data_IF_656261586264
#
_entry.id   IF_656261586264
#
_cell.length_a   1.000
_cell.length_b   1.000
_cell.length_c   1.000
_cell.angle_alpha   90.00
_cell.angle_beta   90.00
_cell.angle_gamma   90.00
#
_symmetry.space_group_name_H-M   'P 1'
#
loop_
_entity.id
_entity.type
_entity.pdbx_description
1 polymer ?
#
# COMPACT_ATOMS: atom_id res chain seq x y z
N UNK A 1 -8.31 -5.65 16.16
CA UNK A 1 -9.00 -4.52 16.64
C UNK A 1 -10.22 -4.06 15.70
N UNK A 2 -10.73 -3.49 16.06
CA UNK A 2 -12.26 -2.81 15.80
C UNK A 2 -12.09 -1.40 15.17
N UNK A 3 -12.27 -1.46 13.84
CA UNK A 3 -12.18 0.25 13.24
C UNK A 3 -13.40 1.22 12.84
N UNK A 4 -13.23 2.20 12.73
CA UNK A 4 -14.50 2.79 12.18
C UNK A 4 -14.15 3.17 10.90
N UNK A 5 -14.84 2.71 9.90
CA UNK A 5 -14.42 2.77 8.54
C UNK A 5 -14.57 4.47 8.24
N UNK A 6 -15.67 5.24 8.67
CA UNK A 6 -15.87 6.67 8.16
C UNK A 6 -15.09 7.46 8.69
N UNK A 7 -14.76 7.28 10.05
CA UNK A 7 -13.80 8.08 10.94
C UNK A 7 -12.59 8.01 10.35
N UNK A 8 -11.90 6.69 9.56
CA UNK A 8 -10.55 6.54 9.36
C UNK A 8 -10.37 7.20 7.96
N UNK A 9 -11.62 7.41 6.99
CA UNK A 9 -11.66 7.94 5.54
C UNK A 9 -11.61 9.16 6.07
N UNK A 10 -12.92 9.81 6.93
CA UNK A 10 -12.75 11.39 7.01
C UNK A 10 -11.04 12.09 7.95
N UNK A 11 -10.82 11.12 8.51
CA UNK A 11 -9.62 11.37 8.99
C UNK A 11 -8.20 11.96 7.95
N UNK A 12 -8.05 10.45 7.23
CA UNK A 12 -7.00 10.23 6.52
C UNK A 12 -7.24 11.08 4.85
N UNK A 13 -8.43 10.84 4.71
CA UNK A 13 -8.93 11.20 3.02
C UNK A 13 -9.41 12.89 3.25
N UNK A 14 -9.83 13.28 4.34
CA UNK A 14 -10.54 14.28 3.91
C UNK A 14 -9.89 15.41 5.43
N UNK A 15 -9.00 15.03 6.07
CA UNK A 15 -8.03 15.81 6.70
C UNK A 15 -8.95 16.28 8.15
N UNK A 16 -10.14 15.94 8.39
CA UNK A 16 -10.98 16.09 9.22
C UNK A 16 -10.91 16.17 10.50
N UNK A 17 -10.82 17.10 11.78
CA UNK A 17 -10.16 16.78 12.86
C UNK A 17 -8.43 16.38 12.95
N UNK A 18 -7.70 16.96 11.94
CA UNK A 18 -6.56 16.89 11.63
C UNK A 18 -5.43 18.13 11.81
N UNK A 19 -4.97 17.83 12.97
CA UNK A 19 -3.46 19.43 12.86
C UNK A 19 -2.73 19.02 12.07
N UNK A 20 -1.61 19.80 11.52
CA UNK A 20 -0.64 19.85 10.60
C UNK A 20 0.52 18.53 11.88
N UNK A 21 0.54 16.98 11.06
CA UNK A 21 1.28 16.30 11.56
C UNK A 21 0.89 15.01 11.98
N UNK A 22 -0.64 15.34 12.37
CA UNK A 22 -1.03 13.96 13.09
C UNK A 22 -1.30 12.71 12.00
N UNK A 23 -1.59 12.87 11.06
CA UNK A 23 -2.09 12.42 9.83
C UNK A 23 -0.32 11.25 9.96
N UNK A 24 0.80 12.25 9.85
CA UNK A 24 1.56 11.33 9.51
C UNK A 24 2.50 10.89 10.48
N UNK A 25 2.23 11.32 11.65
CA UNK A 25 2.35 10.56 13.21
C UNK A 25 1.94 9.42 13.23
N UNK A 26 0.47 9.51 12.75
CA UNK A 26 -0.68 8.37 12.93
C UNK A 26 0.07 7.10 11.90
N UNK A 27 -0.09 7.72 10.48
CA UNK A 27 0.33 6.92 9.73
C UNK A 27 1.84 5.91 9.87
N UNK A 28 2.63 6.47 10.51
CA UNK A 28 4.23 6.10 11.21
C UNK A 28 3.88 4.87 11.73
N UNK A 29 2.70 5.01 12.99
CA UNK A 29 2.72 4.06 13.53
C UNK A 29 1.64 3.03 13.51
N UNK A 30 0.55 3.66 12.61
CA UNK A 30 -0.39 2.59 12.37
C UNK A 30 -0.40 1.80 10.57
N UNK A 31 0.15 3.01 9.93
CA UNK A 31 -0.22 3.10 8.16
C UNK A 31 0.34 1.20 7.71
N UNK A 32 2.08 0.95 7.83
CA UNK A 32 1.76 -0.24 7.77
C UNK A 32 0.79 -1.36 7.76
N UNK A 33 0.47 -1.79 8.89
CA UNK A 33 -0.17 -2.84 9.60
C UNK A 33 -1.20 -2.78 8.83
N UNK A 34 -2.03 -1.34 9.21
CA UNK A 34 -3.37 -0.85 8.72
C UNK A 34 -3.54 -1.26 7.27
N UNK A 35 -2.78 -1.19 6.27
CA UNK A 35 -2.76 -1.21 4.58
C UNK A 35 -2.21 -2.90 4.71
N UNK A 36 -1.73 -3.29 4.64
CA UNK A 36 -1.11 -4.95 5.30
C UNK A 36 -2.71 -5.68 5.35
N UNK A 37 -3.54 -4.96 6.42
CA UNK A 37 -4.26 -6.08 7.18
C UNK A 37 -5.73 -5.56 6.72
N UNK A 38 -6.24 -4.76 5.92
CA UNK A 38 -7.10 -4.14 4.93
C UNK A 38 -6.82 -4.98 3.46
N UNK A 39 -5.99 -5.70 3.18
CA UNK A 39 -5.63 -6.35 1.73
C UNK A 39 -5.88 -7.98 1.92
N UNK A 40 -5.08 -8.64 2.94
CA UNK A 40 -5.59 -9.91 4.14
C UNK A 40 -7.45 -9.78 4.17
N UNK A 41 -7.79 -8.65 4.80
CA UNK A 41 -9.43 -8.98 4.85
C UNK A 41 -10.49 -8.96 3.32
N UNK A 42 -9.93 -7.51 2.70
CA UNK A 42 -10.25 -7.90 1.38
C UNK A 42 -9.93 -9.39 0.37
N UNK A 43 -9.21 -10.03 0.70
CA UNK A 43 -9.13 -11.67 -0.09
C UNK A 43 -9.29 -12.40 1.12
N UNK A 44 -10.68 -12.08 2.28
CA UNK A 44 -11.25 -12.68 3.08
C UNK A 44 -10.21 -13.91 3.80
N UNK A 45 -8.95 -13.29 4.39
CA UNK A 45 -8.67 -14.12 5.20
C UNK A 45 -7.75 -15.25 3.90
N UNK A 46 -7.67 -14.97 3.24
CA UNK A 46 -7.05 -16.47 2.29
C UNK A 46 -5.72 -16.14 2.03
N UNK A 47 -5.02 -14.72 2.39
CA UNK A 47 -4.02 -14.65 2.29
C UNK A 47 -3.10 -14.28 3.80
N UNK A 48 -1.41 -14.79 4.05
CA UNK A 48 -1.18 -14.41 5.18
C UNK A 48 -0.15 -13.45 5.23
N UNK A 49 -0.15 -12.40 6.22
CA UNK A 49 1.35 -11.53 6.34
C UNK A 49 2.03 -12.14 7.14
N UNK A 50 3.49 -12.15 6.05
CA UNK A 50 4.40 -12.85 7.13
C UNK A 50 5.55 -11.95 7.42
N UNK A 51 6.15 -12.72 8.59
CA UNK A 51 6.89 -11.70 9.31
C UNK A 51 8.22 -11.52 8.56
N UNK A 52 9.07 -10.66 8.74
CA UNK A 52 10.39 -10.20 8.02
C UNK A 52 10.47 -9.45 7.03
N UNK A 53 11.41 -8.48 6.45
CA UNK A 53 11.58 -7.70 5.84
C UNK A 53 11.53 -8.12 4.54
N UNK A 54 11.29 -7.63 3.46
CA UNK A 54 11.76 -8.06 2.03
C UNK A 54 12.70 -7.56 1.52
N UNK A 55 13.57 -8.25 1.42
CA UNK A 55 15.26 -7.94 1.04
C UNK A 55 15.72 -8.30 -0.33
N UNK A 56 16.82 -7.18 -1.32
CA UNK A 56 16.70 -7.54 -2.50
C UNK A 56 17.92 -8.89 -2.72
N UNK A 57 17.92 -9.18 -4.07
CA UNK A 57 18.91 -10.60 -4.36
C UNK A 57 20.45 -9.66 -4.15
N UNK A 58 21.31 -9.97 -3.63
CA UNK A 58 22.25 -9.42 -3.76
C UNK A 58 23.05 -10.31 -4.24
N UNK A 59 23.94 -9.15 -5.87
CA UNK A 59 24.67 -10.00 -6.64
C UNK A 59 25.92 -9.58 -6.42
N UNK A 60 26.74 -11.50 -6.48
CA UNK A 60 28.17 -11.08 -5.85
C UNK A 60 29.03 -9.96 -6.14
N UNK A 61 29.63 -9.53 -5.15
CA UNK A 61 30.43 -8.32 -5.25
C UNK A 61 29.78 -7.14 -4.83
N UNK A 62 28.78 -6.46 -4.33
CA UNK A 62 28.05 -5.78 -4.02
C UNK A 62 27.82 -5.50 -3.06
N UNK A 63 28.00 -4.35 -2.30
CA UNK A 63 27.72 -3.85 -1.00
C UNK A 63 25.93 -4.83 -0.21
N UNK A 64 26.20 -4.81 1.09
CA UNK A 64 24.88 -5.20 1.85
C UNK A 64 23.43 -3.78 1.43
N UNK A 65 23.84 -2.69 0.75
CA UNK A 65 23.19 -1.54 0.64
C UNK A 65 22.32 -1.62 -0.54
N UNK A 66 21.14 -2.54 -0.30
CA UNK A 66 20.26 -2.52 -1.35
C UNK A 66 18.68 -2.10 -1.15
N UNK A 67 17.51 -1.76 -1.85
CA UNK A 67 16.28 -1.27 -1.63
C UNK A 67 15.68 -2.45 -0.95
N UNK A 68 15.45 -2.13 0.29
CA UNK A 68 14.39 -3.28 1.44
C UNK A 68 12.60 -3.09 0.70
N UNK A 69 11.98 -3.65 0.92
CA UNK A 69 10.21 -3.82 0.47
C UNK A 69 9.63 -4.32 2.01
N UNK A 70 8.80 -3.97 2.38
CA UNK A 70 8.08 -3.58 3.50
C UNK A 70 7.65 -4.54 3.97
N UNK A 71 6.93 -5.67 3.31
CA UNK A 71 5.89 -7.19 3.38
C UNK A 71 6.33 -8.28 2.38
N UNK A 72 6.19 -9.93 2.76
CA UNK A 72 6.02 -10.28 2.24
C UNK A 72 4.66 -11.19 2.13
N UNK A 73 3.76 -11.15 1.74
CA UNK A 73 2.41 -11.98 1.53
C UNK A 73 2.14 -13.34 1.23
N UNK A 74 1.45 -14.26 1.62
CA UNK A 74 1.20 -15.58 1.30
C UNK A 74 0.07 -15.98 0.54
N UNK A 75 -0.36 -16.38 -0.60
CA UNK A 75 -1.48 -16.48 -0.98
C UNK A 75 -1.32 -18.42 -1.31
N UNK A 76 -1.42 -19.01 -0.15
CA UNK A 76 -1.10 -20.15 -0.22
C UNK A 76 -1.87 -21.40 -0.81
N UNK A 77 -2.97 -21.19 -1.37
CA UNK A 77 -4.14 -21.43 -2.18
C UNK A 77 -3.89 -21.28 -3.64
N UNK A 78 -2.90 -20.47 -4.01
CA UNK A 78 -2.68 -20.27 -5.24
C UNK A 78 -1.01 -20.31 -5.69
N UNK A 79 -0.42 -21.09 -4.28
CA UNK A 79 0.77 -21.04 -4.31
C UNK A 79 1.60 -19.43 -4.87
N UNK A 80 1.16 -18.44 -4.63
CA UNK A 80 1.86 -17.31 -4.66
C UNK A 80 2.39 -16.51 -3.58
N UNK A 81 3.21 -15.80 -3.77
CA UNK A 81 4.00 -15.37 -2.69
C UNK A 81 4.29 -13.48 -3.15
N UNK A 82 3.56 -12.72 -2.52
CA UNK A 82 3.69 -10.87 -2.99
C UNK A 82 4.81 -10.34 -1.98
N UNK A 83 5.46 -9.58 -3.53
CA UNK A 83 6.57 -8.80 -2.63
C UNK A 83 5.98 -7.37 -2.85
N UNK A 84 5.69 -6.86 -1.43
CA UNK A 84 4.82 -5.40 -0.86
C UNK A 84 5.59 -4.32 -0.59
N UNK A 85 5.04 -3.47 -1.43
CA UNK A 85 5.56 -2.29 -1.48
C UNK A 85 3.95 -1.57 -0.71
N UNK A 86 4.37 -0.68 0.51
CA UNK A 86 3.11 -0.32 1.04
C UNK A 86 3.68 1.72 1.12
N UNK A 87 2.23 2.37 0.35
CA UNK A 87 2.74 3.90 0.77
C UNK A 87 1.21 4.02 1.43
N UNK A 88 1.43 4.83 2.85
CA UNK A 88 0.86 5.68 3.38
C UNK A 88 0.15 6.68 2.96
N UNK A 89 -0.02 6.60 1.81
CA UNK A 89 0.19 8.05 1.20
C UNK A 89 -1.19 8.87 1.30
N UNK A 90 -1.98 9.77 1.94
CA UNK A 90 -3.07 10.47 2.42
C UNK A 90 -3.32 11.66 2.23
N UNK A 91 -4.59 12.01 2.08
CA UNK A 91 -4.95 13.98 1.21
C UNK A 91 -3.64 14.75 1.97
N UNK A 92 -2.91 14.34 3.04
CA UNK A 92 -2.13 15.20 3.88
C UNK A 92 -0.88 15.05 2.93
N UNK A 93 -0.40 14.12 2.12
CA UNK A 93 0.99 14.03 1.36
C UNK A 93 0.81 14.50 0.32
N UNK A 94 2.55 15.12 -0.48
CA UNK A 94 2.60 15.41 -1.12
C UNK A 94 2.07 15.42 -2.55
N UNK A 95 0.56 16.34 -3.17
CA UNK A 95 0.00 16.16 -4.37
C UNK A 95 -0.96 15.09 -3.91
N UNK A 96 -1.18 14.78 -2.34
CA UNK A 96 -2.55 14.28 -2.02
C UNK A 96 -3.94 15.35 -1.94
N UNK A 97 -4.96 15.11 -2.39
CA UNK A 97 -6.33 15.09 -2.73
C UNK A 97 -7.29 15.03 -1.53
N UNK A 98 -7.81 16.09 -1.12
CA UNK A 98 -8.92 15.80 -0.42
C UNK A 98 -10.21 14.98 -0.94
N UNK A 99 -10.99 14.23 -0.17
CA UNK A 99 -12.30 13.06 -0.76
C UNK A 99 -12.61 12.34 0.75
N UNK A 100 -13.99 13.46 0.72
CA UNK A 100 -14.76 13.22 2.03
C UNK A 100 -15.42 11.70 2.09
N UNK A 101 -15.80 11.16 3.01
CA UNK A 101 -16.00 9.75 3.04
C UNK A 101 -17.52 9.17 2.59
N UNK A 102 -18.00 10.13 1.97
CA UNK A 102 -19.37 10.24 1.23
C UNK A 102 -19.34 10.53 0.15
N UNK A 103 -18.51 11.11 -0.48
CA UNK A 103 -18.05 11.49 -1.53
C UNK A 103 -18.65 11.39 -2.64
N UNK A 104 -18.94 11.64 -4.03
CA UNK A 104 -19.76 10.73 -5.19
C UNK A 104 -19.45 9.52 -5.60
N UNK A 105 -19.78 9.28 -6.69
CA UNK A 105 -18.80 8.42 -7.11
C UNK A 105 -18.12 8.97 -8.58
N UNK A 106 -18.43 9.91 -8.92
CA UNK A 106 -18.18 10.94 -9.49
C UNK A 106 -16.32 11.25 -9.20
N UNK A 107 -16.36 12.35 -7.97
CA UNK A 107 -15.31 12.30 -7.45
C UNK A 107 -14.51 11.27 -7.19
N UNK A 108 -14.67 10.04 -6.28
CA UNK A 108 -13.51 8.88 -6.51
C UNK A 108 -13.30 8.52 -7.76
N UNK A 109 -13.78 8.71 -8.57
CA UNK A 109 -13.21 8.00 -9.82
C UNK A 109 -12.51 9.36 -10.54
N UNK A 110 -12.45 10.68 -10.41
CA UNK A 110 -11.70 11.72 -10.66
C UNK A 110 -10.34 11.23 -10.02
N UNK A 111 -10.49 11.43 -8.45
CA UNK A 111 -9.22 11.51 -7.86
C UNK A 111 -8.31 10.35 -8.22
N UNK A 112 -9.57 9.06 -8.09
CA UNK A 112 -8.81 7.84 -8.57
C UNK A 112 -7.91 8.03 -9.91
N UNK A 113 -8.67 8.49 -10.70
CA UNK A 113 -7.55 8.65 -11.64
C UNK A 113 -6.45 9.68 -11.50
N UNK A 114 -6.47 10.94 -11.39
CA UNK A 114 -5.83 11.94 -11.15
C UNK A 114 -4.32 10.89 -10.01
N UNK A 115 -4.77 10.25 -9.04
CA UNK A 115 -3.50 10.10 -8.36
C UNK A 115 -2.86 8.75 -9.57
N UNK A 116 -3.46 7.86 -10.24
CA UNK A 116 -3.05 7.28 -11.47
C UNK A 116 -1.80 7.87 -11.97
N UNK A 117 -2.75 9.13 -12.88
CA UNK A 117 -1.93 9.62 -14.03
C UNK A 117 -0.55 10.36 -13.32
N UNK A 118 -0.94 10.63 -11.51
CA UNK A 118 0.45 11.13 -11.02
C UNK A 118 1.17 10.17 -10.91
N UNK A 119 1.10 9.22 -10.50
CA UNK A 119 2.12 7.52 -10.49
C UNK A 119 2.49 7.35 -11.47
N UNK A 120 2.26 7.08 -12.69
CA UNK A 120 2.44 6.93 -13.94
C UNK A 120 3.56 7.85 -14.57
N UNK A 121 3.20 9.70 -14.78
CA UNK A 121 3.77 10.56 -14.69
C UNK A 121 5.05 10.29 -13.92
N UNK A 122 5.19 10.11 -12.54
CA UNK A 122 6.45 10.40 -11.79
C UNK A 122 7.23 9.30 -10.85
N UNK A 123 6.73 8.30 -10.56
CA UNK A 123 6.89 6.63 -9.70
C UNK A 123 7.02 5.60 -10.77
N UNK A 124 5.69 5.89 -12.06
CA UNK A 124 6.12 4.75 -12.82
C UNK A 124 6.45 5.02 -14.48
N UNK A 125 7.28 5.89 -14.59
CA UNK A 125 7.49 6.73 -15.37
C UNK A 125 8.81 6.28 -15.96
N UNK A 126 9.17 6.35 -17.26
CA UNK A 126 10.38 6.37 -18.26
C UNK A 126 11.75 7.21 -17.64
N UNK A 127 11.28 8.70 -17.20
CA UNK A 127 11.82 10.08 -16.67
C UNK A 127 11.53 10.32 -15.76
N UNK A 128 12.70 9.48 -14.55
CA UNK A 128 12.47 9.65 -13.12
C UNK A 128 12.10 11.47 -13.06
N UNK A 129 11.92 11.56 -11.86
CA UNK A 129 11.55 13.15 -11.88
C UNK A 129 11.92 14.59 -11.41
N UNK A 130 13.43 14.05 -10.57
CA UNK A 130 14.40 14.70 -10.94
C UNK A 130 15.82 13.80 -11.65
N UNK A 131 16.67 14.89 -12.59
CA UNK A 131 17.87 14.68 -13.38
C UNK A 131 18.74 13.60 -13.16
N UNK A 132 18.86 13.44 -11.74
CA UNK A 132 19.77 12.67 -11.06
C UNK A 132 19.39 11.03 -10.36
N UNK A 133 17.89 10.81 -10.18
CA UNK A 133 17.76 9.95 -9.90
C UNK A 133 17.43 8.82 -10.51
N UNK A 134 18.02 7.54 -10.14
CA UNK A 134 18.14 6.10 -11.51
C UNK A 134 16.83 5.41 -10.74
N UNK A 135 16.05 4.92 -11.99
CA UNK A 135 15.25 3.96 -11.46
C UNK A 135 16.17 2.31 -10.76
N UNK A 136 15.44 1.83 -10.26
CA UNK A 136 14.43 1.60 -9.58
C UNK A 136 13.90 2.86 -8.52
N UNK A 137 13.09 3.69 -8.29
CA UNK A 137 12.55 4.81 -6.99
C UNK A 137 11.40 4.52 -6.15
N UNK A 138 11.58 4.83 -5.01
CA UNK A 138 10.15 4.85 -4.43
C UNK A 138 9.39 3.58 -4.48
N UNK A 139 8.33 3.60 -5.46
CA UNK A 139 7.45 2.61 -5.55
C UNK A 139 7.83 1.39 -6.46
N UNK A 140 8.66 1.72 -7.77
CA UNK A 140 9.51 0.96 -8.79
C UNK A 140 10.33 0.18 -8.43
N UNK A 141 10.82 -0.40 -6.78
CA UNK A 141 11.40 -0.39 -6.20
C UNK A 141 11.04 -2.13 -6.08
N UNK A 142 9.64 -1.95 -5.94
CA UNK A 142 8.68 -3.53 -5.93
C UNK A 142 8.71 -4.04 -7.33
N UNK A 143 9.73 -3.88 -7.73
CA UNK A 143 9.75 -4.62 -9.21
C UNK A 143 10.86 -5.19 -9.72
N UNK A 144 11.80 -5.11 -8.51
CA UNK A 144 12.86 -5.74 -7.98
C UNK A 144 12.96 -6.41 -7.55
N UNK A 145 13.59 -8.00 -8.28
CA UNK A 145 14.21 -9.30 -7.95
C UNK A 145 14.31 -9.30 -5.95
N UNK A 146 13.43 -9.95 -5.43
CA UNK A 146 13.74 -10.35 -3.91
C UNK A 146 14.01 -11.48 -2.99
N UNK A 147 15.17 -11.31 -2.39
CA UNK A 147 15.23 -12.67 -1.77
C UNK A 147 14.03 -13.22 -0.78
N UNK A 148 13.40 -14.39 -1.85
CA UNK A 148 12.33 -15.17 -1.16
C UNK A 148 13.30 -15.86 -0.15
N UNK A 149 12.43 -15.63 1.35
CA UNK A 149 12.52 -16.93 2.22
C UNK A 149 12.28 -18.31 1.60
N UNK A 150 13.36 -19.06 2.29
CA UNK A 150 14.01 -20.38 2.45
C UNK A 150 12.81 -21.68 1.82
N UNK A 151 11.77 -21.33 2.57
CA UNK A 151 10.37 -22.26 3.18
C UNK A 151 9.71 -21.89 2.25
N UNK A 152 9.48 -20.88 1.10
CA UNK A 152 8.46 -20.43 -0.11
C UNK A 152 9.60 -20.69 -1.60
N UNK A 153 10.60 -21.36 -1.40
CA UNK A 153 11.13 -20.91 -2.53
C UNK A 153 10.31 -21.31 -3.92
N UNK A 154 9.67 -22.75 -3.51
CA UNK A 154 8.74 -22.83 -4.79
C UNK A 154 7.55 -21.92 -5.32
N UNK A 155 7.14 -21.02 -4.43
CA UNK A 155 6.16 -20.18 -4.60
C UNK A 155 6.29 -19.21 -5.79
N UNK A 156 5.22 -18.41 -6.79
CA UNK A 156 5.65 -17.80 -7.68
C UNK A 156 5.75 -16.44 -7.00
N UNK A 157 6.50 -15.10 -7.55
CA UNK A 157 6.70 -14.15 -6.87
C UNK A 157 5.71 -12.90 -7.73
N UNK A 158 5.05 -12.61 -7.04
CA UNK A 158 4.22 -11.33 -7.62
C UNK A 158 4.37 -10.08 -7.39
N UNK A 159 4.83 -8.68 -7.62
CA UNK A 159 4.80 -7.53 -7.25
C UNK A 159 3.28 -7.09 -7.29
N UNK A 160 3.35 -6.13 -5.76
CA UNK A 160 2.39 -5.63 -5.17
C UNK A 160 2.17 -4.53 -4.76
N UNK A 161 1.60 -3.51 -5.46
CA UNK A 161 1.77 -2.24 -4.46
C UNK A 161 0.00 -1.78 -3.35
N UNK A 162 0.38 -1.69 -2.36
CA UNK A 162 -0.64 -1.33 -1.97
C UNK A 162 -0.33 0.03 -1.09
N UNK A 163 -1.53 1.61 -2.05
CA UNK A 163 -1.36 2.59 -1.67
C UNK A 163 -3.21 2.67 -0.57
N UNK A 164 -2.53 4.06 0.15
CA UNK A 164 -3.35 4.26 1.22
C UNK A 164 -4.93 4.80 0.53
N UNK A 165 -4.00 5.73 -0.67
CA UNK A 165 -4.83 7.09 -1.23
C UNK A 165 -5.48 6.36 -2.81
N UNK A 166 -7.21 6.87 -2.78
CA UNK A 166 -7.55 6.21 -3.80
C UNK A 166 -7.11 6.35 -5.30
N UNK A 167 -6.65 4.83 -5.87
CA UNK A 167 -5.66 4.74 -6.92
C UNK A 167 -6.43 3.78 -7.18
N UNK A 168 -6.87 3.77 -9.30
CA UNK A 168 -6.74 2.20 -9.47
C UNK A 168 -6.39 2.45 -11.12
N UNK A 169 -5.92 1.44 -11.81
CA UNK A 169 -5.61 1.14 -13.33
C UNK A 169 -6.79 0.68 -13.97
N UNK A 170 -7.68 0.40 -13.28
CA UNK A 170 -9.01 -0.06 -13.80
C UNK A 170 -9.64 0.95 -14.21
N UNK A 171 -10.35 0.73 -15.86
CA UNK A 171 -10.97 1.67 -16.84
C UNK A 171 -12.28 2.20 -16.32
N UNK A 172 -12.80 1.97 -15.18
CA UNK A 172 -14.07 2.49 -14.19
C UNK A 172 -13.52 3.17 -13.39
N UNK A 173 -11.68 3.23 -13.09
CA UNK A 173 -11.43 3.93 -11.77
C UNK A 173 -11.78 3.53 -10.36
N UNK A 174 -12.56 2.66 -10.24
CA UNK A 174 -13.68 2.28 -9.02
C UNK A 174 -12.59 0.87 -8.40
N UNK A 175 -12.66 -0.17 -8.71
CA UNK A 175 -11.55 -1.29 -8.58
C UNK A 175 -10.52 -1.26 -7.74
N UNK A 176 -10.38 -1.33 -6.28
CA UNK A 176 -10.15 -1.44 -5.33
C UNK A 176 -8.59 -2.51 -5.61
N UNK A 177 -8.40 -3.52 -6.09
CA UNK A 177 -7.76 -3.99 -6.59
C UNK A 177 -7.39 -4.14 -8.29
N UNK A 178 -6.42 -3.88 -8.79
CA UNK A 178 -6.31 -4.04 -10.74
C UNK A 178 -4.92 -4.37 -10.67
N UNK A 179 -4.74 -4.88 -11.47
CA UNK A 179 -3.21 -5.27 -12.47
C UNK A 179 -2.87 -4.60 -13.98
N UNK A 180 -1.49 -4.09 -13.84
CA UNK A 180 -1.03 -3.85 -15.06
C UNK A 180 0.01 -4.31 -15.60
N UNK A 181 0.06 -5.01 -16.80
CA UNK A 181 1.48 -5.52 -17.48
C UNK A 181 2.53 -4.67 -17.38
N UNK A 182 3.96 -5.31 -16.86
CA UNK A 182 4.77 -4.35 -16.66
C UNK A 182 5.51 -3.75 -17.87
N UNK A 183 5.37 -4.75 -18.72
CA UNK A 183 5.66 -4.52 -20.12
C UNK A 183 5.14 -2.71 -20.82
N UNK A 184 3.87 -2.25 -20.09
CA UNK A 184 2.82 -0.93 -20.15
C UNK A 184 3.93 0.10 -20.12
N UNK A 185 4.51 0.00 -18.10
CA UNK A 185 4.97 1.21 -17.58
C UNK A 185 6.29 1.37 -18.83
N UNK A 186 6.75 0.30 -19.43
CA UNK A 186 7.80 1.13 -20.13
C UNK A 186 9.68 1.41 -19.45
N UNK A 187 9.57 0.74 -18.16
CA UNK A 187 10.27 1.39 -17.13
C UNK A 187 11.97 1.06 -17.44
N UNK A 188 12.12 1.65 -17.48
CA UNK A 188 14.20 1.57 -17.23
C UNK A 188 14.39 0.17 -16.73
N UNK A 189 14.04 -0.72 -16.37
CA UNK A 189 14.31 -1.57 -15.10
C UNK A 189 14.58 -2.53 -16.11
N UNK A 190 15.64 -3.75 -15.58
CA UNK A 190 15.11 -5.19 -15.98
C UNK A 190 14.39 -5.91 -14.52
N UNK A 191 13.37 -6.70 -15.32
CA UNK A 191 12.48 -7.12 -13.90
C UNK A 191 12.23 -8.36 -14.99
N UNK A 192 11.74 -9.55 -13.75
CA UNK A 192 11.34 -10.67 -14.09
C UNK A 192 9.53 -10.70 -13.92
N UNK A 193 9.14 -9.40 -13.44
CA UNK A 193 7.99 -9.87 -13.68
C UNK A 193 7.11 -9.32 -14.54
N UNK A 194 6.04 -10.31 -14.98
CA UNK A 194 5.13 -9.62 -16.28
C UNK A 194 4.00 -8.54 -16.07
N UNK A 195 3.79 -8.56 -14.63
CA UNK A 195 2.04 -8.07 -13.77
C UNK A 195 2.85 -7.01 -13.04
N UNK A 196 2.16 -6.37 -12.75
CA UNK A 196 2.17 -5.12 -11.04
C UNK A 196 0.83 -5.51 -10.68
N UNK A 197 0.19 -5.22 -9.26
CA UNK A 197 -0.81 -5.98 -8.70
C UNK A 197 -0.61 -4.40 -8.19
N UNK A 198 -2.05 -3.54 -8.15
CA UNK A 198 -2.12 -2.15 -7.18
C UNK A 198 -3.15 -2.23 -6.14
N UNK A 199 -3.39 -2.23 -5.36
CA UNK A 199 -4.42 -2.17 -4.28
C UNK A 199 -4.37 -1.12 -3.69
N UNK A 200 -5.75 -0.52 -3.95
CA UNK A 200 -6.30 0.56 -2.78
C UNK A 200 -7.21 0.44 -1.95
N UNK A 201 -6.58 0.98 -0.74
CA UNK A 201 -6.82 0.87 0.87
C UNK A 201 -8.55 1.84 0.86
N UNK A 202 -8.46 3.14 0.67
CA UNK A 202 -9.10 4.04 0.61
C UNK A 202 -10.41 3.65 -0.19
N UNK A 203 -10.14 2.84 -1.87
CA UNK A 203 -11.65 2.21 -2.93
C UNK A 203 -12.03 1.11 -2.09
N UNK A 204 -11.44 0.36 -1.27
CA UNK A 204 -11.77 -0.87 -0.76
C UNK A 204 -12.56 -0.12 0.35
N UNK A 205 -11.86 0.35 1.53
CA UNK A 205 -13.10 0.75 2.53
C UNK A 205 -14.63 1.82 2.13
N UNK A 206 -14.03 2.83 1.11
CA UNK A 206 -15.25 3.26 0.27
C UNK A 206 -16.32 2.41 0.01
N UNK A 207 -15.64 1.50 -0.48
CA UNK A 207 -16.72 0.37 -1.08
C UNK A 207 -17.71 -0.68 0.14
N UNK A 208 -16.58 -1.04 0.91
CA UNK A 208 -17.62 -1.17 2.07
C UNK A 208 -18.59 -0.60 3.30
N UNK A 209 -18.02 0.62 3.03
CA UNK A 209 -18.82 1.95 3.45
C UNK A 209 -20.09 1.89 3.04
N UNK A 210 -19.81 1.92 1.49
CA UNK A 210 -21.12 2.13 0.72
C UNK A 210 -22.11 3.77 0.60
N UNK A 211 -21.44 4.71 0.74
CA UNK A 211 -21.75 5.89 2.04
C UNK A 211 -22.78 6.31 3.17
N UNK A 212 -22.23 5.35 3.65
CA UNK A 212 -22.74 5.49 5.23
C UNK A 212 -24.29 4.06 4.86
N UNK A 213 -24.71 3.58 4.15
CA UNK A 213 -25.06 2.12 4.10
C UNK A 213 -24.81 1.00 3.72
N UNK A 214 -23.57 0.81 4.21
CA UNK A 214 -22.53 -0.65 4.56
C UNK A 214 -22.30 -0.69 5.75
N UNK A 215 -20.71 -1.08 5.42
CA UNK A 215 -20.19 -1.62 6.74
C UNK A 215 -19.71 -0.63 7.79
N UNK A 216 -19.67 -0.11 8.91
CA UNK A 216 -19.50 0.97 9.74
C UNK A 216 -18.09 0.56 10.48
N UNK A 217 -18.19 -0.66 10.60
CA UNK A 217 -16.54 -1.62 11.22
C UNK A 217 -15.99 -2.14 10.42
N UNK A 218 -14.88 -2.20 10.61
CA UNK A 218 -13.92 -2.87 9.85
C UNK A 218 -13.18 -4.05 10.99
N UNK A 219 -13.25 -5.74 11.03
CA UNK A 219 -11.87 -6.11 12.15
C UNK A 219 -10.88 -6.57 11.36
N UNK A 220 -9.60 -5.84 11.95
CA UNK A 220 -8.51 -5.92 11.36
C UNK A 220 -7.45 -6.53 12.62
N UNK A 221 -6.90 -7.13 11.91
CA UNK A 221 -5.75 -8.04 12.87
C UNK A 221 -4.43 -7.05 12.67
N UNK A 222 -4.07 -6.45 13.49
CA UNK A 222 -3.09 -5.74 13.68
C UNK A 222 -1.74 -5.34 14.76
N UNK A 223 -0.99 -6.50 14.86
CA UNK A 223 -0.13 -7.35 16.09
C UNK A 223 0.86 -6.08 16.19
N UNK A 224 1.31 -6.04 15.66
CA UNK A 224 3.01 -4.76 15.21
C UNK A 224 2.16 -3.06 15.76
N UNK A 225 0.64 -3.02 15.73
CA UNK A 225 0.33 -1.92 16.31
C UNK A 225 -0.08 -1.67 17.35
N UNK A 226 -0.69 -2.78 18.08
CA UNK A 226 -1.14 -3.09 18.94
C UNK A 226 -0.07 -3.61 20.05
N UNK A 227 1.15 -4.04 19.73
CA UNK A 227 2.30 -3.37 20.14
C UNK A 227 3.02 -1.97 20.81
N UNK A 228 2.86 -1.45 19.36
CA UNK A 228 3.42 -0.08 19.53
C UNK A 228 2.71 0.82 20.20
N UNK A 229 1.36 0.54 20.43
CA UNK A 229 -0.07 0.98 21.30
C UNK A 229 0.81 0.70 23.15
N UNK A 230 1.18 -0.83 23.43
CA UNK A 230 1.20 -1.09 24.74
C UNK A 230 2.47 -0.53 25.26
N UNK A 231 3.84 -0.22 24.83
CA UNK A 231 5.03 0.14 23.98
C UNK A 231 4.58 2.11 24.51
N UNK A 232 3.64 2.30 23.82
CA UNK A 232 3.73 4.05 23.60
C UNK A 232 2.69 4.18 25.24
N UNK A 233 1.84 3.21 25.90
CA UNK A 233 0.98 3.30 27.03
C UNK A 233 1.63 3.41 28.37
N UNK A 234 3.21 2.48 28.04
CA UNK A 234 3.99 2.37 29.06
C UNK A 234 4.93 3.80 29.51
N UNK A 235 4.97 4.91 28.66
CA UNK A 235 5.72 5.75 28.62
C UNK A 235 4.90 7.15 29.41
N UNK A 236 3.27 6.77 29.63
CA UNK A 236 2.30 7.23 30.06
C UNK A 236 2.41 6.84 31.28
N UNK A 237 1.85 5.80 31.74
CA UNK A 237 2.03 5.30 32.85
C UNK A 237 2.98 5.13 34.23
N UNK A 238 4.19 5.98 33.61
CA UNK A 238 5.18 6.34 34.69
C UNK A 238 5.24 5.55 35.85
N UNK A 239 5.36 3.66 35.40
CA UNK A 239 6.22 2.61 37.03
C UNK A 239 7.42 1.89 36.15
#
# INVERSE_FOLDING_TARGET
>A
MKINIKELLDFFDDKKDSQKGDANALMAILGEDLNASAYKHFRKDKVDILAGSVLPVIKKNKSKKGKRLDRWMLYKKRGILFQCEIKNWAATALGGRKLPADASKIDIKETAKYHWESQLSTNLSKKPPKKNQKHPNGVSKVLLAMRKPNQYKNHSVEPLLIYWMPISSDKNGLKPLSAIPVRSLHLPIETEFSKLHIFSVSLYLRQLHKRGRGQKFINLEMPHFEHRMRLLSRFQNGR
#
